data_IF_932040256497
#
_entry.id   IF_932040256497
#
_cell.length_a   1.000
_cell.length_b   1.000
_cell.length_c   1.000
_cell.angle_alpha   90.00
_cell.angle_beta   90.00
_cell.angle_gamma   90.00
#
_symmetry.space_group_name_H-M   'P 1'
#
loop_
_entity.id
_entity.type
_entity.pdbx_description
1 polymer ?
#
# COMPACT_ATOMS: atom_id res chain seq x y z
N UNK A 1 17.35 -3.74 14.77
CA UNK A 1 16.40 -2.41 13.77
C UNK A 1 16.11 -3.27 12.63
N UNK A 2 16.76 -3.72 12.04
CA UNK A 2 15.73 -3.86 10.02
C UNK A 2 14.39 -4.89 10.25
N UNK A 3 14.68 -5.27 11.61
CA UNK A 3 13.31 -6.20 11.48
C UNK A 3 12.20 -5.78 12.08
N UNK A 4 12.58 -4.06 12.81
CA UNK A 4 11.30 -2.99 13.23
C UNK A 4 11.10 -2.66 11.65
N UNK A 5 11.94 -2.05 10.91
CA UNK A 5 11.50 -1.27 9.93
C UNK A 5 11.07 -1.70 8.90
N UNK A 6 11.50 -3.25 8.53
CA UNK A 6 10.46 -4.53 7.85
C UNK A 6 9.00 -4.57 8.11
N UNK A 7 8.50 -4.81 10.07
CA UNK A 7 7.54 -4.86 10.21
C UNK A 7 6.60 -3.47 10.06
N UNK A 8 7.05 -1.94 9.94
CA UNK A 8 6.28 -1.31 10.18
C UNK A 8 6.02 -1.05 8.44
N UNK A 9 7.08 -1.39 8.26
CA UNK A 9 5.98 -1.27 6.60
C UNK A 9 5.31 -1.99 6.36
N UNK A 10 5.50 -3.08 6.37
CA UNK A 10 4.26 -4.49 6.08
C UNK A 10 3.12 -3.47 7.13
N UNK A 11 3.45 -3.70 8.06
CA UNK A 11 2.30 -3.03 8.93
C UNK A 11 1.15 -1.52 8.12
N UNK A 12 2.58 -0.67 7.87
CA UNK A 12 2.10 -0.16 6.81
C UNK A 12 0.94 0.04 5.74
N UNK A 13 1.52 -0.97 4.78
CA UNK A 13 0.39 -1.38 3.86
C UNK A 13 -0.75 -2.09 4.22
N UNK A 14 -1.07 -2.78 5.18
CA UNK A 14 -1.82 -3.47 5.69
C UNK A 14 -3.10 -2.87 6.23
N UNK A 15 -2.30 -1.80 7.04
CA UNK A 15 -3.48 -0.65 7.56
C UNK A 15 -3.89 0.58 6.59
N UNK A 16 -2.82 0.79 5.74
CA UNK A 16 -3.20 2.32 4.80
C UNK A 16 -3.77 2.04 3.54
N UNK A 17 -3.63 0.49 3.03
CA UNK A 17 -3.60 0.69 1.39
C UNK A 17 -4.75 -0.25 1.01
N UNK A 18 -5.73 -0.53 1.99
CA UNK A 18 -7.41 -0.55 2.31
C UNK A 18 -7.95 0.78 1.93
N UNK A 19 -7.29 1.76 3.10
CA UNK A 19 -7.76 2.82 3.50
C UNK A 19 -7.61 3.82 1.93
N UNK A 20 -6.87 3.80 1.40
CA UNK A 20 -6.02 4.17 -0.01
C UNK A 20 -7.09 3.68 -1.20
N UNK A 21 -7.41 2.58 -1.20
CA UNK A 21 -8.72 1.86 -2.43
C UNK A 21 -9.41 2.49 -2.00
N UNK A 22 -10.06 2.48 -0.72
CA UNK A 22 -11.51 3.22 -0.35
C UNK A 22 -11.53 4.43 -0.82
N UNK A 23 -10.71 5.03 -0.54
CA UNK A 23 -10.55 6.86 -0.85
C UNK A 23 -10.56 6.74 -2.62
N UNK A 24 -9.86 5.85 -3.20
CA UNK A 24 -9.95 5.79 -4.85
C UNK A 24 -10.70 6.05 -5.58
N UNK A 25 -11.93 4.64 -4.68
CA UNK A 25 -13.16 4.01 -5.21
C UNK A 25 -13.96 5.61 -4.89
N UNK A 26 -13.85 6.27 -3.84
CA UNK A 26 -14.92 7.18 -3.89
C UNK A 26 -14.69 8.36 -4.42
N UNK A 27 -13.65 8.62 -5.01
CA UNK A 27 -13.39 10.21 -5.37
C UNK A 27 -13.30 9.83 -6.81
N UNK A 28 -13.15 8.74 -7.20
CA UNK A 28 -13.55 8.08 -8.43
C UNK A 28 -11.81 8.03 -9.45
N UNK A 29 -11.00 7.49 -9.38
CA UNK A 29 -9.69 7.94 -9.69
C UNK A 29 -9.57 6.80 -10.70
N UNK A 30 -8.65 7.66 -12.02
CA UNK A 30 -8.42 6.66 -13.15
C UNK A 30 -7.90 5.25 -13.10
N UNK A 31 -8.42 4.20 -13.93
CA UNK A 31 -8.48 2.95 -13.69
C UNK A 31 -6.68 2.77 -13.75
N UNK A 32 -6.09 3.60 -14.14
CA UNK A 32 -4.87 3.18 -14.53
C UNK A 32 -3.98 3.49 -12.84
N UNK A 33 -4.24 4.89 -12.31
CA UNK A 33 -3.77 4.94 -10.99
C UNK A 33 -4.28 3.84 -9.72
N UNK A 34 -5.51 3.34 -9.69
CA UNK A 34 -5.53 1.96 -8.96
C UNK A 34 -4.47 1.24 -9.02
N UNK A 35 -4.56 0.70 -9.91
CA UNK A 35 -3.73 -0.72 -10.04
C UNK A 35 -2.08 -0.32 -9.59
N UNK A 36 -1.72 0.99 -10.07
CA UNK A 36 -0.60 1.84 -10.01
C UNK A 36 0.03 1.74 -8.99
N UNK A 37 -0.68 2.11 -7.61
CA UNK A 37 -0.98 2.56 -6.37
C UNK A 37 -1.02 1.13 -5.30
N UNK A 38 -1.73 0.12 -6.37
CA UNK A 38 -1.75 -1.13 -5.18
C UNK A 38 -0.27 -2.03 -5.65
N UNK A 39 0.33 -1.79 -7.16
CA UNK A 39 1.65 -2.43 -7.36
C UNK A 39 2.49 -1.99 -6.31
N UNK A 40 2.50 -0.74 -6.32
CA UNK A 40 3.09 0.17 -5.01
C UNK A 40 3.42 -0.48 -3.52
N UNK A 41 2.20 -0.59 -3.32
CA UNK A 41 1.63 -1.48 -1.79
C UNK A 41 2.45 -2.67 -1.61
N UNK A 42 1.85 -3.52 -2.78
CA UNK A 42 2.85 -5.10 -3.18
C UNK A 42 4.40 -5.01 -2.76
N UNK A 43 5.20 -4.16 -3.54
CA UNK A 43 6.55 -3.84 -3.57
C UNK A 43 7.13 -2.96 -2.35
N UNK A 44 6.48 -2.73 -1.68
CA UNK A 44 6.85 -1.77 0.00
C UNK A 44 6.72 -3.15 0.79
N UNK A 45 5.09 -3.78 0.56
CA UNK A 45 5.20 -4.58 1.96
C UNK A 45 6.17 -6.16 1.57
N UNK A 46 6.51 -5.98 0.21
CA UNK A 46 7.57 -7.16 -0.24
C UNK A 46 8.77 -6.74 0.58
N UNK A 47 9.34 -5.48 -0.07
CA UNK A 47 10.74 -5.00 0.65
C UNK A 47 10.98 -5.54 2.09
N UNK A 48 9.82 -5.30 2.84
CA UNK A 48 9.88 -5.44 4.19
C UNK A 48 9.66 -7.00 5.25
N UNK A 49 9.95 -7.68 4.37
CA UNK A 49 10.13 -8.87 4.57
C UNK A 49 11.26 -9.28 4.78
#
# INVERSE_FOLDING_TARGET
MRNAVGFLMQFAVLVFLPLLIIWQLEFGFELLWMPSLTVVGIVVFWTGH
#
